data_IF_949803378192
#
_entry.id   IF_949803378192
#
_cell.length_a   1.000
_cell.length_b   1.000
_cell.length_c   1.000
_cell.angle_alpha   90.00
_cell.angle_beta   90.00
_cell.angle_gamma   90.00
#
_symmetry.space_group_name_H-M   'P 1'
#
loop_
_entity.id
_entity.type
_entity.pdbx_description
1 polymer ?
#
# COMPACT_ATOMS: atom_id res chain seq x y z
N UNK A 1 -12.37 32.13 4.01
CA UNK A 1 -11.70 32.84 5.44
C UNK A 1 -11.79 31.65 5.85
N UNK A 2 -10.82 31.02 6.34
CA UNK A 2 -10.58 29.91 7.67
C UNK A 2 -9.28 30.52 8.38
N UNK A 3 -9.16 30.92 9.67
CA UNK A 3 -7.74 31.00 10.03
C UNK A 3 -8.11 29.84 11.20
N UNK A 4 -7.60 28.44 11.37
CA UNK A 4 -7.52 27.61 12.08
C UNK A 4 -6.22 27.72 13.04
N UNK A 5 -5.68 28.16 14.08
CA UNK A 5 -5.23 28.12 15.45
C UNK A 5 -4.84 26.71 15.87
N UNK A 6 -3.87 26.02 16.05
CA UNK A 6 -3.66 24.86 16.63
C UNK A 6 -2.38 25.00 17.25
N UNK A 7 -2.24 25.30 18.62
CA UNK A 7 -1.66 25.52 19.77
C UNK A 7 -0.66 23.82 19.50
N UNK A 8 0.31 24.58 19.68
CA UNK A 8 1.79 22.99 20.06
C UNK A 8 1.42 22.34 21.10
N UNK A 9 1.60 20.79 21.37
CA UNK A 9 1.81 20.62 22.98
C UNK A 9 0.74 19.88 23.36
N UNK A 10 0.12 18.69 22.69
CA UNK A 10 -0.29 17.37 23.38
C UNK A 10 -0.51 16.20 22.64
N UNK A 11 -0.03 15.04 23.48
CA UNK A 11 -0.26 13.88 22.81
C UNK A 11 -1.29 13.45 22.22
N UNK A 12 -2.32 13.94 22.37
CA UNK A 12 -4.49 14.19 21.75
C UNK A 12 -4.31 15.45 21.13
N UNK A 13 -3.15 15.95 20.44
CA UNK A 13 -3.59 17.36 19.47
C UNK A 13 -4.70 16.52 18.39
N UNK A 14 -6.07 16.60 18.56
CA UNK A 14 -6.73 16.71 17.38
C UNK A 14 -6.06 16.98 15.75
N UNK A 15 -5.89 15.92 15.21
CA UNK A 15 -5.15 15.75 13.53
C UNK A 15 -6.46 16.12 13.01
N UNK A 16 -6.16 17.24 12.61
CA UNK A 16 -7.41 18.10 11.59
C UNK A 16 -7.85 17.06 10.79
N UNK A 17 -9.54 17.29 10.49
CA UNK A 17 -10.13 16.55 9.28
C UNK A 17 -10.04 17.55 8.49
N UNK A 18 -9.02 16.97 7.28
CA UNK A 18 -8.95 17.77 5.75
C UNK A 18 -10.32 17.28 4.72
N UNK A 19 -10.94 17.76 3.95
CA UNK A 19 -11.40 17.18 2.98
C UNK A 19 -11.12 18.42 1.53
N UNK A 20 -11.18 17.70 0.12
CA UNK A 20 -11.28 18.16 -1.15
C UNK A 20 -12.66 17.58 -2.30
N UNK A 21 -13.00 18.82 -3.04
CA UNK A 21 -14.05 18.08 -3.92
C UNK A 21 -12.86 17.91 -5.33
N UNK A 22 -13.19 16.56 -5.71
CA UNK A 22 -12.16 16.29 -6.92
C UNK A 22 -13.01 15.24 -7.48
N UNK A 23 -13.26 15.35 -8.87
CA UNK A 23 -13.45 14.23 -9.89
C UNK A 23 -12.60 13.21 -9.78
N UNK A 24 -12.62 12.45 -9.18
CA UNK A 24 -11.83 10.92 -9.02
C UNK A 24 -12.10 9.85 -9.59
N UNK A 25 -13.20 9.80 -10.02
CA UNK A 25 -14.00 8.61 -10.79
C UNK A 25 -13.97 8.83 -12.17
N UNK A 26 -13.80 10.05 -12.63
CA UNK A 26 -13.84 10.99 -14.25
C UNK A 26 -15.05 10.72 -14.57
N UNK A 27 -16.31 10.70 -13.80
CA UNK A 27 -17.84 10.17 -14.20
C UNK A 27 -18.50 12.23 -14.42
N UNK A 28 -17.54 13.13 -13.85
CA UNK A 28 -18.04 14.41 -14.33
C UNK A 28 -18.30 15.01 -12.55
N UNK A 29 -18.65 14.11 -12.06
CA UNK A 29 -19.33 14.13 -10.23
C UNK A 29 -18.36 14.34 -9.59
N UNK A 30 -18.08 15.51 -8.78
CA UNK A 30 -17.23 15.88 -7.60
C UNK A 30 -16.92 14.25 -6.32
N UNK A 31 -15.93 13.48 -6.42
CA UNK A 31 -16.15 12.96 -5.01
C UNK A 31 -15.68 13.36 -4.17
N UNK A 32 -15.74 12.97 -2.45
CA UNK A 32 -15.20 14.13 -1.25
C UNK A 32 -14.02 12.71 -1.04
N UNK A 33 -12.75 13.71 -1.24
CA UNK A 33 -11.62 13.16 -0.13
C UNK A 33 -11.48 13.90 0.89
N UNK A 34 -11.39 12.75 1.69
CA UNK A 34 -11.45 13.01 3.50
C UNK A 34 -9.78 12.71 3.59
N UNK A 35 -9.26 13.63 4.13
CA UNK A 35 -7.93 12.65 5.07
C UNK A 35 -8.19 13.02 6.86
N UNK A 36 -7.79 12.09 7.43
CA UNK A 36 -7.89 12.46 8.66
C UNK A 36 -6.14 11.56 9.21
N UNK A 37 -5.72 11.70 10.05
CA UNK A 37 -5.08 11.88 10.79
C UNK A 37 -3.65 10.77 10.11
N UNK A 38 -4.23 9.38 9.61
CA UNK A 38 -3.33 8.56 9.09
C UNK A 38 -4.19 7.77 8.07
N UNK A 39 -5.59 8.01 7.69
CA UNK A 39 -5.92 7.45 7.12
C UNK A 39 -6.83 8.40 5.83
N UNK A 40 -7.40 7.80 4.93
CA UNK A 40 -8.16 8.30 3.79
C UNK A 40 -9.40 7.82 3.29
N UNK A 41 -10.11 8.59 3.33
CA UNK A 41 -11.83 8.22 2.80
C UNK A 41 -12.11 8.62 1.30
N UNK A 42 -12.91 7.84 0.34
CA UNK A 42 -13.15 8.69 -0.55
C UNK A 42 -14.66 8.09 -0.40
N UNK A 43 -15.68 9.40 -0.97
CA UNK A 43 -16.90 9.26 -1.25
C UNK A 43 -17.79 10.01 -2.16
N UNK A 44 -18.73 9.08 -2.93
CA UNK A 44 -18.83 9.04 -4.30
C UNK A 44 -20.53 9.52 -4.07
N UNK A 45 -21.17 9.95 -5.17
CA UNK A 45 -22.03 10.06 -5.06
C UNK A 45 -22.90 9.37 -6.28
N UNK A 46 -23.22 8.39 -5.91
CA UNK A 46 -23.76 7.01 -7.09
C UNK A 46 -25.22 7.26 -7.00
N UNK A 47 -26.07 7.03 -8.19
CA UNK A 47 -27.68 6.76 -8.13
C UNK A 47 -28.06 7.43 -6.70
N UNK A 48 -28.02 8.40 -6.80
CA UNK A 48 -28.70 9.37 -6.03
C UNK A 48 -28.40 8.99 -4.62
N UNK A 49 -27.18 8.41 -3.75
CA UNK A 49 -26.68 7.99 -2.70
C UNK A 49 -24.97 8.35 -2.64
N UNK A 50 -25.21 8.71 -0.91
CA UNK A 50 -23.33 9.16 -1.07
C UNK A 50 -22.86 7.86 -0.33
N UNK A 51 -21.79 7.27 -0.85
CA UNK A 51 -21.22 6.03 -0.73
C UNK A 51 -19.99 5.84 -0.50
N UNK A 52 -19.02 5.69 0.87
CA UNK A 52 -17.81 5.24 0.66
C UNK A 52 -16.98 4.11 -0.40
N UNK A 53 -16.44 4.68 -1.25
CA UNK A 53 -15.88 3.91 -2.54
C UNK A 53 -14.58 3.63 -2.04
N UNK A 54 -13.71 3.86 -1.19
CA UNK A 54 -12.22 3.40 -0.47
C UNK A 54 -12.11 3.93 0.52
N UNK A 55 -11.50 3.15 1.38
CA UNK A 55 -10.81 3.97 2.93
C UNK A 55 -10.04 3.01 3.22
N UNK A 56 -8.40 3.08 3.90
CA UNK A 56 -7.37 2.83 4.31
C UNK A 56 -6.56 4.16 5.03
N UNK A 57 -5.84 3.08 5.58
CA UNK A 57 -4.56 3.65 6.59
C UNK A 57 -3.35 3.89 6.24
N UNK A 58 -2.29 4.63 6.13
CA UNK A 58 -1.17 4.30 6.46
C UNK A 58 -0.31 4.35 7.70
N UNK A 59 1.09 3.39 7.92
CA UNK A 59 1.26 3.70 9.15
C UNK A 59 2.41 4.26 9.55
N UNK A 60 2.54 5.37 8.83
CA UNK A 60 4.11 6.13 8.72
C UNK A 60 3.33 7.85 8.28
N UNK A 61 3.99 8.53 9.39
CA UNK A 61 3.42 9.74 8.54
C UNK A 61 4.40 10.54 7.93
N UNK A 62 5.51 9.79 7.06
CA UNK A 62 6.34 9.94 6.46
C UNK A 62 5.90 10.51 4.90
N UNK A 63 5.18 10.32 3.96
CA UNK A 63 4.64 10.17 3.13
C UNK A 63 3.14 9.92 3.62
N UNK A 64 2.10 11.18 2.59
CA UNK A 64 0.81 11.41 3.01
C UNK A 64 0.28 10.67 1.57
N UNK A 65 -1.44 9.99 1.77
CA UNK A 65 -2.08 8.69 0.71
C UNK A 65 -1.82 10.14 -0.52
N UNK A 66 -2.07 9.92 -1.74
CA UNK A 66 -1.97 10.85 -2.76
C UNK A 66 -2.95 10.25 -3.56
N UNK A 67 -3.58 11.17 -4.52
CA UNK A 67 -3.99 10.72 -5.73
C UNK A 67 -3.58 11.43 -7.04
N UNK A 68 -3.74 10.49 -8.29
CA UNK A 68 -2.65 10.75 -9.31
C UNK A 68 -3.37 10.01 -10.05
N UNK A 69 -3.56 10.85 -11.90
CA UNK A 69 -4.18 10.60 -12.88
C UNK A 69 -2.77 9.65 -13.51
N UNK A 70 -2.48 8.11 -13.52
CA UNK A 70 -1.47 7.85 -14.19
C UNK A 70 -0.88 7.13 -15.50
N UNK A 71 -1.91 7.02 -15.85
CA UNK A 71 -2.71 6.35 -17.57
C UNK A 71 -2.95 8.06 -18.12
N UNK A 72 -3.07 9.19 -17.80
CA UNK A 72 -3.87 10.39 -18.08
C UNK A 72 -5.49 9.95 -19.09
N UNK A 73 -6.12 8.97 -18.03
CA UNK A 73 -7.60 8.54 -18.58
C UNK A 73 -8.93 9.47 -17.89
N UNK A 74 -8.22 10.29 -16.99
CA UNK A 74 -9.06 11.13 -16.49
C UNK A 74 -9.73 10.65 -14.80
N UNK A 75 -9.24 9.73 -14.89
CA UNK A 75 -9.61 8.25 -13.59
C UNK A 75 -8.37 8.78 -12.87
N UNK A 76 -8.57 9.03 -11.68
CA UNK A 76 -7.41 9.14 -10.74
C UNK A 76 -7.26 7.50 -9.71
N UNK A 77 -5.50 7.23 -9.53
CA UNK A 77 -5.09 5.98 -8.77
C UNK A 77 -5.35 6.80 -7.44
N UNK A 78 -4.99 5.82 -6.41
CA UNK A 78 -4.88 6.26 -5.11
C UNK A 78 -3.99 5.31 -4.92
N UNK A 79 -2.64 6.14 -3.67
CA UNK A 79 -1.49 5.55 -3.46
C UNK A 79 -1.67 5.49 -2.05
N UNK A 80 -1.18 4.70 -1.00
CA UNK A 80 -1.41 4.83 0.20
C UNK A 80 -0.35 4.02 0.28
N UNK A 81 0.77 5.27 0.61
CA UNK A 81 2.11 4.83 1.36
C UNK A 81 1.97 3.77 2.47
N UNK A 82 2.55 2.65 2.91
CA UNK A 82 2.34 2.29 4.24
C UNK A 82 4.11 1.91 4.35
N UNK A 83 4.36 1.27 5.70
CA UNK A 83 5.66 0.47 5.63
C UNK A 83 5.15 -0.95 6.53
N UNK A 84 5.92 -1.61 6.57
CA UNK A 84 6.27 -2.94 7.06
C UNK A 84 7.34 -2.90 7.72
N UNK A 85 6.67 -3.42 9.33
CA UNK A 85 7.37 -3.50 10.53
C UNK A 85 8.13 -4.70 10.52
N UNK A 86 9.35 -4.40 10.65
CA UNK A 86 10.72 -5.89 10.63
C UNK A 86 11.26 -5.91 11.27
N UNK A 87 11.40 -7.38 12.22
CA UNK A 87 11.68 -7.26 13.60
C UNK A 87 13.80 -7.65 13.32
N UNK A 88 14.62 -6.67 13.83
CA UNK A 88 15.98 -6.53 13.64
C UNK A 88 16.82 -5.92 14.84
N UNK A 89 17.65 -5.68 15.03
CA UNK A 89 18.50 -5.25 15.84
C UNK A 89 18.06 -3.33 16.14
N UNK A 90 17.49 -3.10 15.26
CA UNK A 90 17.02 -1.72 15.50
C UNK A 90 15.77 -1.89 14.30
N UNK A 91 14.54 -1.85 15.19
CA UNK A 91 13.19 -1.35 14.52
C UNK A 91 13.30 -0.76 13.46
N UNK A 92 13.16 -1.57 12.25
CA UNK A 92 12.73 -1.15 10.83
C UNK A 92 12.06 -1.06 10.16
N UNK A 93 11.39 -0.39 9.19
CA UNK A 93 9.89 -0.08 8.62
C UNK A 93 10.62 -0.51 6.84
N UNK A 94 10.25 -1.47 6.21
CA UNK A 94 10.20 -1.28 5.08
C UNK A 94 9.24 -0.70 4.89
N UNK A 95 9.59 0.29 3.22
CA UNK A 95 8.84 0.81 2.73
C UNK A 95 7.42 -0.32 1.88
N UNK A 96 6.51 0.35 1.93
CA UNK A 96 4.94 -0.49 0.87
C UNK A 96 4.34 0.16 -0.11
N UNK A 97 4.11 0.28 -0.42
CA UNK A 97 3.09 0.95 -1.17
C UNK A 97 1.60 0.15 -1.88
N UNK A 98 0.16 0.64 -1.46
CA UNK A 98 -0.65 0.15 -1.67
C UNK A 98 -1.34 1.29 -3.56
N UNK A 99 -1.24 0.66 -4.40
CA UNK A 99 -2.26 1.41 -5.41
C UNK A 99 -3.45 0.65 -5.64
N UNK A 100 -4.19 1.85 -5.39
CA UNK A 100 -5.69 1.71 -5.76
C UNK A 100 -6.34 2.02 -6.91
N UNK A 101 -7.32 1.45 -7.63
CA UNK A 101 -7.38 1.14 -9.07
C UNK A 101 -9.57 1.82 -8.80
N UNK A 102 -9.89 2.34 -9.52
CA UNK A 102 -11.44 2.37 -9.78
C UNK A 102 -11.98 1.53 -10.77
N UNK A 103 -12.73 0.52 -10.01
CA UNK A 103 -13.30 -0.40 -11.19
C UNK A 103 -14.58 -0.33 -11.61
N UNK A 104 -15.50 1.02 -11.57
CA UNK A 104 -16.43 1.54 -11.75
C UNK A 104 -17.37 1.57 -10.60
N UNK A 105 -17.28 0.73 -9.55
CA UNK A 105 -18.06 1.22 -8.88
C UNK A 105 -17.05 1.05 -6.81
N UNK A 106 -15.95 0.47 -6.70
CA UNK A 106 -15.04 0.96 -5.78
C UNK A 106 -13.80 1.19 -6.12
N UNK A 107 -13.25 1.70 -5.39
CA UNK A 107 -11.54 1.67 -5.55
C UNK A 107 -11.02 0.42 -4.89
N UNK A 108 -10.22 -0.71 -5.95
CA UNK A 108 -9.77 -2.00 -5.85
C UNK A 108 -8.16 -1.90 -5.83
N UNK A 109 -7.65 -2.73 -4.75
CA UNK A 109 -6.20 -2.98 -4.61
C UNK A 109 -5.54 -3.65 -5.98
N UNK A 110 -5.18 -2.91 -6.50
CA UNK A 110 -3.77 -3.53 -7.98
C UNK A 110 -2.53 -2.96 -7.57
N UNK A 111 -1.74 -3.48 -6.65
CA UNK A 111 -0.70 -3.65 -6.63
C UNK A 111 0.22 -4.20 -7.79
N UNK A 112 -0.28 -5.38 -8.34
CA UNK A 112 0.31 -5.86 -9.53
C UNK A 112 0.93 -4.92 -10.29
N UNK A 113 0.05 -3.90 -10.95
CA UNK A 113 0.83 -2.67 -11.66
C UNK A 113 1.41 -2.03 -11.34
N UNK A 114 1.48 -1.20 -9.81
CA UNK A 114 2.56 -0.47 -9.24
C UNK A 114 3.69 -1.04 -9.21
N UNK A 115 4.06 -2.42 -8.65
CA UNK A 115 5.50 -3.40 -8.45
C UNK A 115 5.82 -3.43 -9.83
N UNK A 116 5.07 -3.85 -11.26
CA UNK A 116 4.98 -4.24 -12.02
C UNK A 116 5.87 -3.06 -13.28
N UNK A 117 5.66 -1.40 -12.97
CA UNK A 117 5.64 -0.45 -14.04
C UNK A 117 6.64 0.45 -13.04
N UNK A 118 7.13 0.21 -11.64
CA UNK A 118 8.01 1.18 -10.90
C UNK A 118 9.29 0.47 -10.92
N UNK A 119 10.02 0.73 -11.47
CA UNK A 119 11.29 0.37 -11.34
C UNK A 119 12.15 0.82 -9.86
N UNK A 120 12.01 2.25 -10.36
CA UNK A 120 13.08 2.87 -9.13
C UNK A 120 12.43 2.38 -8.07
N UNK A 121 11.26 2.04 -6.81
CA UNK A 121 10.94 1.72 -6.14
C UNK A 121 11.59 0.60 -5.88
N UNK A 122 11.51 -0.36 -7.16
CA UNK A 122 11.77 -1.78 -6.83
C UNK A 122 13.31 -2.02 -6.64
N UNK A 123 13.96 -1.18 -7.11
CA UNK A 123 15.69 -0.92 -6.55
C UNK A 123 15.82 -0.29 -5.46
N UNK A 124 15.14 0.18 -4.93
CA UNK A 124 15.52 0.72 -3.78
C UNK A 124 14.94 0.04 -2.62
N UNK A 125 13.72 -1.09 -3.59
CA UNK A 125 13.28 -2.27 -2.04
C UNK A 125 14.82 -3.37 -1.98
N UNK A 126 15.16 -3.82 -3.19
CA UNK A 126 16.24 -4.50 -3.38
C UNK A 126 17.53 -3.96 -2.87
N UNK A 127 17.69 -2.34 -2.74
CA UNK A 127 19.07 -2.28 -1.76
C UNK A 127 18.84 -2.29 -0.80
N UNK A 128 17.40 -2.30 0.34
CA UNK A 128 17.16 -2.55 1.36
C UNK A 128 17.33 -4.03 2.01
N UNK A 129 17.37 -4.63 1.04
CA UNK A 129 17.00 -6.30 0.79
C UNK A 129 18.49 -6.73 1.18
N UNK A 130 19.81 -5.98 0.73
CA UNK A 130 20.64 -6.66 1.16
C UNK A 130 21.29 -6.28 2.09
N UNK A 131 21.08 -5.14 1.97
CA UNK A 131 21.53 -4.24 3.17
C UNK A 131 20.94 -4.98 4.71
N UNK A 132 19.83 -5.30 4.80
CA UNK A 132 18.85 -5.98 6.17
C UNK A 132 19.34 -7.51 5.47
N UNK A 133 19.33 -8.38 5.03
CA UNK A 133 20.20 -9.66 4.02
C UNK A 133 21.13 -10.10 5.59
N UNK A 134 22.31 -9.05 5.71
CA UNK A 134 23.20 -9.15 6.18
C UNK A 134 23.15 -9.13 7.79
N UNK A 135 21.69 -8.73 8.41
CA UNK A 135 21.56 -8.42 9.85
C UNK A 135 20.10 -9.13 10.54
N UNK A 136 19.80 -9.89 9.45
CA UNK A 136 18.24 -10.85 10.15
C UNK A 136 17.89 -11.80 9.11
N UNK A 137 17.57 -13.19 9.36
CA UNK A 137 16.90 -13.88 8.85
C UNK A 137 15.84 -13.62 8.81
N UNK A 138 14.65 -12.73 8.07
CA UNK A 138 13.22 -11.90 9.07
C UNK A 138 12.31 -12.47 7.88
N UNK A 139 11.57 -13.00 8.25
CA UNK A 139 10.79 -14.01 7.49
C UNK A 139 9.73 -12.97 6.90
N UNK A 140 9.58 -11.72 7.53
CA UNK A 140 8.51 -10.83 7.13
C UNK A 140 8.81 -10.20 5.79
N UNK A 141 10.32 -9.95 6.13
CA UNK A 141 11.57 -9.91 5.37
C UNK A 141 11.08 -10.11 3.76
N UNK A 142 11.40 -11.69 3.70
CA UNK A 142 11.30 -12.77 2.84
C UNK A 142 10.11 -12.83 1.89
N UNK A 143 9.21 -12.93 2.66
CA UNK A 143 7.56 -12.63 2.75
C UNK A 143 6.81 -11.86 1.45
N UNK A 144 7.20 -10.35 2.08
CA UNK A 144 7.05 -9.46 1.08
C UNK A 144 7.91 -9.33 0.04
N UNK A 145 9.00 -9.89 -0.10
CA UNK A 145 9.82 -9.76 -1.41
C UNK A 145 9.35 -10.74 -2.34
N UNK A 146 9.18 -11.88 -1.83
CA UNK A 146 8.22 -13.31 -2.67
C UNK A 146 6.93 -12.39 -2.95
N UNK A 147 6.27 -11.44 -2.45
CA UNK A 147 5.23 -10.72 -3.09
C UNK A 147 5.45 -9.91 -4.16
N UNK A 148 6.89 -9.19 -4.12
CA UNK A 148 7.65 -8.01 -5.24
C UNK A 148 7.92 -9.38 -6.38
N UNK A 149 8.05 -9.78 -6.14
CA UNK A 149 8.59 -10.82 -7.37
C UNK A 149 7.53 -11.51 -7.87
N UNK A 150 6.16 -12.01 -7.08
CA UNK A 150 5.22 -12.39 -7.19
C UNK A 150 4.30 -11.78 -8.40
N UNK A 151 4.33 -10.11 -8.25
CA UNK A 151 3.59 -9.49 -8.61
C UNK A 151 4.33 -8.77 -10.04
N UNK A 152 5.76 -9.06 -9.96
CA UNK A 152 6.28 -8.68 -11.23
C UNK A 152 6.76 -9.44 -12.09
N UNK A 153 6.01 -10.93 -12.19
CA UNK A 153 6.14 -12.30 -12.94
C UNK A 153 7.78 -13.14 -13.11
N UNK A 154 8.14 -12.54 -11.81
CA UNK A 154 9.51 -13.55 -11.58
C UNK A 154 8.87 -14.62 -10.81
N UNK A 155 8.42 -15.74 -11.01
CA UNK A 155 7.78 -17.16 -10.62
C UNK A 155 9.46 -17.51 -10.03
N UNK A 156 10.48 -17.92 -10.40
CA UNK A 156 11.25 -18.11 -10.31
C UNK A 156 11.44 -17.72 -8.28
N UNK A 157 11.88 -16.62 -8.68
CA UNK A 157 12.13 -15.91 -7.69
C UNK A 157 11.35 -15.38 -6.30
N UNK A 158 10.02 -15.50 -7.05
CA UNK A 158 8.45 -15.71 -5.97
C UNK A 158 8.84 -16.98 -5.62
N UNK A 159 9.03 -18.00 -5.87
CA UNK A 159 8.56 -19.27 -5.59
C UNK A 159 9.84 -19.65 -4.26
N UNK A 160 11.43 -19.09 -4.77
CA UNK A 160 12.32 -19.06 -3.61
C UNK A 160 11.97 -19.15 -2.22
N UNK A 161 11.64 -17.43 -2.67
CA UNK A 161 11.50 -16.87 -1.23
C UNK A 161 10.16 -17.24 -0.20
N UNK A 162 9.49 -17.80 -1.27
CA UNK A 162 7.69 -17.76 -0.65
C UNK A 162 8.09 -19.03 0.19
N UNK A 163 8.66 -20.02 -0.54
CA UNK A 163 9.09 -21.76 -0.04
C UNK A 163 9.99 -21.24 1.05
N UNK A 164 11.04 -20.41 1.02
CA UNK A 164 11.72 -20.33 3.12
C UNK A 164 11.18 -19.79 3.53
N UNK A 165 9.71 -19.03 3.00
CA UNK A 165 8.99 -18.52 4.52
C UNK A 165 8.39 -19.71 5.01
N UNK A 166 7.83 -20.51 4.11
CA UNK A 166 6.39 -21.89 4.49
C UNK A 166 7.70 -22.44 5.31
N UNK A 167 8.76 -23.09 5.18
CA UNK A 167 9.85 -24.05 5.35
C UNK A 167 10.96 -23.35 7.12
N UNK A 168 10.91 -22.00 7.19
CA UNK A 168 11.66 -21.18 8.11
C UNK A 168 10.96 -20.52 9.09
N UNK A 169 9.46 -20.08 8.79
CA UNK A 169 8.68 -19.43 9.93
C UNK A 169 8.04 -20.25 10.60
N UNK A 170 8.02 -19.22 11.70
CA UNK A 170 6.97 -19.73 12.81
C UNK A 170 5.50 -19.40 12.53
N UNK A 171 5.11 -17.98 11.84
CA UNK A 171 3.98 -17.01 11.77
C UNK A 171 3.23 -17.97 10.86
N UNK A 172 2.07 -18.45 11.32
CA UNK A 172 1.44 -19.11 10.92
C UNK A 172 0.26 -18.08 9.89
N UNK A 173 0.28 -16.98 9.85
CA UNK A 173 -0.24 -16.32 8.79
C UNK A 173 0.31 -16.24 8.04
N UNK A 174 1.88 -15.96 8.07
CA UNK A 174 2.70 -15.99 6.44
C UNK A 174 2.96 -17.11 5.78
N UNK A 175 2.58 -18.29 6.95
CA UNK A 175 2.67 -19.87 5.91
C UNK A 175 1.77 -19.60 5.40
N UNK A 176 0.42 -19.64 5.80
CA UNK A 176 -0.92 -19.44 5.20
C UNK A 176 -1.07 -18.99 3.60
N UNK A 177 -0.84 -17.38 3.90
CA UNK A 177 -0.58 -16.44 3.14
C UNK A 177 0.56 -17.01 2.15
N UNK A 178 1.70 -16.84 2.29
CA UNK A 178 2.64 -18.06 1.07
C UNK A 178 2.36 -18.91 0.26
N UNK A 179 1.63 -19.69 1.32
CA UNK A 179 0.64 -21.49 0.13
C UNK A 179 -0.31 -21.14 -0.44
N UNK A 180 -1.30 -19.80 -0.19
CA UNK A 180 -1.86 -19.43 -1.02
C UNK A 180 -1.41 -18.98 -2.43
N UNK A 181 -0.34 -18.19 -2.39
CA UNK A 181 0.60 -17.25 -3.60
C UNK A 181 1.18 -18.27 -4.23
N UNK A 182 1.96 -19.49 -3.65
CA UNK A 182 2.70 -20.69 -4.03
C UNK A 182 1.74 -21.15 -5.22
N UNK A 183 0.14 -22.06 -4.66
CA UNK A 183 -0.27 -22.65 -5.43
C UNK A 183 -1.04 -21.82 -6.55
N UNK A 184 -1.08 -20.71 -6.69
CA UNK A 184 -1.19 -19.76 -7.96
C UNK A 184 -0.23 -19.94 -8.95
N UNK A 185 1.29 -20.00 -8.48
CA UNK A 185 2.51 -19.95 -9.38
C UNK A 185 2.56 -21.09 -10.10
N UNK A 186 2.53 -21.11 -11.48
CA UNK A 186 2.89 -22.14 -12.15
C UNK A 186 4.08 -23.81 -12.06
N UNK A 187 3.12 -24.76 -12.21
CA UNK A 187 4.41 -25.97 -11.94
C UNK A 187 5.31 -25.49 -12.12
N UNK A 188 7.02 -26.01 -11.56
CA UNK A 188 8.59 -25.78 -12.04
C UNK A 188 8.27 -26.94 -13.22
#
# INVERSE_FOLDING_TARGET
MSRGWTKRGSPWAFKGVSFELVDLTGDGILDIWVDHAEGVAVISFQNGEFKEVCSAYTSHKADLPEYIDLNNDGIYEIKIPDSISIDGPTAAYLPWMSLYEWDGNTYVLNNERFYTENDDFFIQLLEQYIFWRHFTKNEVYHFHMGLVYYYRGNVPMARELLQWVVGDTEKQDYIQAAESILDKLPPQ
#
